data_IF_308354601213
#
_entry.id   IF_308354601213
#
_cell.length_a   1.000
_cell.length_b   1.000
_cell.length_c   1.000
_cell.angle_alpha   90.00
_cell.angle_beta   90.00
_cell.angle_gamma   90.00
#
_symmetry.space_group_name_H-M   'P 1'
#
loop_
_entity.id
_entity.type
_entity.pdbx_description
1 polymer ?
#
# COMPACT_ATOMS: atom_id res chain seq x y z
N UNK A 1 6.14 -9.32 2.54
CA UNK A 1 4.58 -8.97 3.14
C UNK A 1 4.23 -7.30 3.17
N UNK A 2 3.40 -6.98 2.88
CA UNK A 2 2.88 -5.73 3.21
C UNK A 2 2.50 -5.90 5.18
N UNK A 3 3.25 -5.23 5.78
CA UNK A 3 2.26 -5.39 7.12
C UNK A 3 2.19 -3.52 7.92
N UNK A 4 1.57 -3.37 8.30
CA UNK A 4 1.22 -1.80 9.21
C UNK A 4 1.70 -1.76 10.23
N UNK A 5 2.11 -0.71 10.46
CA UNK A 5 2.21 -0.41 11.78
C UNK A 5 1.52 0.28 12.56
N UNK A 6 0.71 0.03 13.82
CA UNK A 6 -0.37 1.14 14.16
C UNK A 6 -0.12 2.16 14.92
N UNK A 7 1.39 1.93 15.72
CA UNK A 7 1.82 3.15 16.24
C UNK A 7 2.42 4.02 15.73
N UNK A 8 3.17 3.72 14.19
CA UNK A 8 3.77 4.69 13.72
C UNK A 8 2.92 5.40 12.53
N UNK A 9 1.83 4.22 12.21
CA UNK A 9 0.81 4.77 11.37
C UNK A 9 1.06 4.76 9.83
N UNK A 10 2.45 3.38 9.31
CA UNK A 10 3.20 3.48 8.31
C UNK A 10 3.37 1.58 7.86
N UNK A 11 3.21 2.01 6.51
CA UNK A 11 3.09 0.37 5.72
C UNK A 11 4.36 0.50 5.74
N UNK A 12 5.03 -1.02 6.03
CA UNK A 12 6.31 -1.81 5.99
C UNK A 12 6.34 -2.78 5.18
N UNK A 13 6.93 -3.24 4.21
CA UNK A 13 7.59 -4.22 3.37
C UNK A 13 8.78 -4.77 4.29
N UNK A 14 8.36 -6.08 4.49
CA UNK A 14 9.19 -6.73 5.82
C UNK A 14 9.17 -8.25 5.29
N UNK A 15 9.91 -9.04 5.74
CA UNK A 15 10.08 -10.30 5.25
C UNK A 15 9.20 -11.40 6.17
N UNK A 16 8.95 -12.00 6.21
CA UNK A 16 8.10 -12.64 6.93
C UNK A 16 7.95 -14.43 6.52
N UNK A 17 7.38 -15.10 7.31
CA UNK A 17 7.61 -16.38 6.74
C UNK A 17 6.26 -16.83 6.18
N UNK A 18 5.69 -17.97 5.47
CA UNK A 18 5.40 -18.21 4.79
C UNK A 18 4.24 -19.15 5.22
N UNK A 19 2.82 -18.77 5.40
CA UNK A 19 1.89 -20.15 5.93
C UNK A 19 1.76 -21.09 5.22
N UNK A 20 1.71 -22.24 5.88
CA UNK A 20 1.24 -23.78 5.14
C UNK A 20 0.52 -23.60 4.34
N UNK A 21 -0.48 -22.88 4.54
CA UNK A 21 -1.21 -23.01 2.83
C UNK A 21 -0.33 -22.63 1.91
N UNK A 22 0.06 -21.57 2.16
CA UNK A 22 1.07 -21.12 0.94
C UNK A 22 2.06 -21.71 0.41
N UNK A 23 2.93 -22.48 1.23
CA UNK A 23 3.97 -23.90 0.76
C UNK A 23 3.33 -24.80 0.23
N UNK A 24 2.18 -25.14 0.68
CA UNK A 24 1.18 -26.19 -0.07
C UNK A 24 0.54 -25.87 -1.99
N UNK A 25 0.29 -24.58 -1.55
CA UNK A 25 -0.04 -23.97 -3.59
C UNK A 25 1.44 -24.12 -3.79
N UNK A 26 2.52 -23.55 -3.65
CA UNK A 26 4.09 -24.06 -4.14
C UNK A 26 4.16 -25.30 -4.85
N UNK A 27 3.66 -26.00 -3.96
CA UNK A 27 3.86 -27.57 -4.09
C UNK A 27 3.12 -28.17 -5.28
N UNK A 28 2.37 -27.71 -5.35
CA UNK A 28 1.24 -27.84 -6.34
C UNK A 28 0.73 -27.05 -7.24
N UNK A 29 1.94 -26.06 -7.42
CA UNK A 29 2.14 -26.04 -9.13
C UNK A 29 2.97 -26.71 -9.82
N UNK A 30 3.99 -27.47 -9.02
CA UNK A 30 5.20 -28.42 -9.58
C UNK A 30 4.09 -29.69 -10.76
N UNK A 31 3.05 -29.91 -9.50
CA UNK A 31 2.35 -31.17 -10.31
C UNK A 31 0.87 -30.92 -11.67
N UNK A 32 1.48 -29.60 -12.00
CA UNK A 32 0.16 -29.27 -13.24
C UNK A 32 0.27 -30.14 -14.15
N UNK A 33 1.33 -30.37 -15.15
CA UNK A 33 1.82 -31.02 -16.23
C UNK A 33 2.07 -32.59 -15.68
N UNK A 34 2.91 -33.25 -14.84
CA UNK A 34 3.36 -34.09 -14.91
C UNK A 34 3.75 -34.28 -13.14
N UNK A 35 4.08 -35.20 -12.62
CA UNK A 35 5.12 -35.63 -11.54
C UNK A 35 6.11 -35.06 -11.48
N UNK A 36 6.14 -34.37 -10.26
CA UNK A 36 7.17 -33.48 -10.12
C UNK A 36 7.76 -33.19 -8.59
N UNK A 37 9.05 -32.78 -7.86
CA UNK A 37 9.61 -32.90 -6.51
C UNK A 37 9.62 -31.04 -5.88
N UNK A 38 9.05 -31.23 -4.80
CA UNK A 38 9.21 -29.69 -4.39
C UNK A 38 10.29 -30.01 -3.18
N UNK A 39 11.13 -29.09 -3.55
CA UNK A 39 12.06 -29.16 -2.62
C UNK A 39 12.21 -28.45 -1.50
N UNK A 40 11.92 -28.43 -0.18
CA UNK A 40 11.19 -27.23 1.20
C UNK A 40 12.66 -27.19 1.98
N UNK A 41 12.87 -26.02 1.77
CA UNK A 41 14.11 -25.62 2.60
C UNK A 41 13.70 -25.17 4.32
N UNK A 42 13.15 -25.92 5.08
CA UNK A 42 12.54 -25.49 6.49
C UNK A 42 12.38 -26.99 7.02
N UNK A 43 12.95 -27.04 8.27
CA UNK A 43 13.17 -27.64 9.20
C UNK A 43 11.95 -28.14 9.76
N UNK A 44 11.95 -29.67 10.03
CA UNK A 44 10.54 -29.68 10.40
C UNK A 44 9.67 -29.60 11.51
N UNK A 45 10.80 -29.32 12.70
CA UNK A 45 9.72 -28.50 13.65
C UNK A 45 9.44 -27.18 13.30
N UNK A 46 9.92 -26.65 12.24
CA UNK A 46 9.18 -25.39 11.82
C UNK A 46 7.72 -25.49 10.80
N UNK A 47 7.56 -26.81 10.31
CA UNK A 47 6.22 -27.17 10.01
C UNK A 47 4.95 -27.20 11.49
N UNK A 48 5.12 -27.54 12.60
CA UNK A 48 4.15 -27.18 13.21
C UNK A 48 4.12 -25.64 14.14
N UNK A 49 5.26 -25.00 13.51
CA UNK A 49 4.87 -23.60 13.84
C UNK A 49 4.48 -22.33 12.90
N UNK A 50 4.43 -22.99 11.96
CA UNK A 50 3.54 -22.19 10.89
C UNK A 50 2.45 -21.78 10.78
N UNK A 51 1.74 -21.09 10.45
CA UNK A 51 0.74 -20.38 10.60
C UNK A 51 -0.14 -21.22 9.46
N UNK A 52 -1.24 -22.08 9.67
CA UNK A 52 -1.85 -22.47 8.97
C UNK A 52 -2.60 -21.74 7.68
N UNK A 53 -3.03 -21.17 7.91
CA UNK A 53 -3.69 -19.80 6.79
C UNK A 53 -2.71 -18.21 6.62
N UNK A 54 -2.68 -17.81 5.37
CA UNK A 54 -2.00 -16.31 5.67
C UNK A 54 -3.04 -15.33 6.67
N UNK A 55 -2.63 -14.71 7.71
CA UNK A 55 -3.22 -13.72 8.06
C UNK A 55 -4.04 -12.49 6.98
N UNK A 56 -5.12 -12.13 7.05
CA UNK A 56 -6.45 -11.38 6.08
C UNK A 56 -4.94 -10.14 5.58
N UNK A 57 -5.79 -9.67 4.62
CA UNK A 57 -5.31 -8.46 3.88
C UNK A 57 -6.03 -7.31 4.90
N UNK A 58 -7.17 -7.29 5.02
CA UNK A 58 -7.59 -5.97 6.01
C UNK A 58 -6.92 -5.74 7.52
N UNK A 59 -6.50 -6.89 7.82
CA UNK A 59 -5.66 -6.62 9.26
C UNK A 59 -4.39 -6.25 8.96
N UNK A 60 -3.84 -6.19 7.91
CA UNK A 60 -2.77 -5.56 8.08
C UNK A 60 -2.33 -4.41 6.91
N UNK A 61 -2.99 -4.38 6.07
CA UNK A 61 -3.10 -2.64 5.31
C UNK A 61 -3.56 -1.65 6.45
N UNK A 62 -2.91 -0.73 5.24
CA UNK A 62 -3.73 1.04 5.75
C UNK A 62 -5.20 0.69 4.99
N UNK A 63 -6.10 0.81 6.45
CA UNK A 63 -7.66 0.87 5.60
C UNK A 63 -8.47 2.37 5.29
N UNK A 64 -7.13 3.80 4.90
CA UNK A 64 -7.50 4.80 4.33
C UNK A 64 -8.85 4.56 2.77
N UNK A 65 -8.42 4.15 1.96
CA UNK A 65 -9.11 3.60 0.68
C UNK A 65 -10.45 2.78 1.25
N UNK A 66 -9.99 1.76 2.10
CA UNK A 66 -11.48 0.96 2.41
C UNK A 66 -12.52 1.94 3.00
N UNK A 67 -12.09 2.51 3.93
CA UNK A 67 -12.73 3.49 4.79
C UNK A 67 -13.34 4.58 4.11
N UNK A 68 -12.38 4.99 3.02
CA UNK A 68 -13.42 6.19 2.25
C UNK A 68 -14.16 5.44 1.18
N UNK A 69 -13.79 4.68 0.77
CA UNK A 69 -15.01 3.72 -0.50
C UNK A 69 -16.44 3.11 0.46
N UNK A 70 -16.11 2.45 1.68
CA UNK A 70 -17.41 2.25 2.42
C UNK A 70 -18.00 3.15 2.84
N UNK A 71 -17.72 4.58 3.35
CA UNK A 71 -18.17 5.54 3.47
C UNK A 71 -18.78 6.11 2.23
N UNK A 72 -18.50 6.03 1.06
CA UNK A 72 -19.10 6.59 -0.06
C UNK A 72 -20.45 5.53 -0.58
N UNK A 73 -20.10 4.08 0.23
CA UNK A 73 -21.59 3.56 -0.03
C UNK A 73 -22.85 3.72 0.73
N UNK A 74 -22.32 4.61 1.76
CA UNK A 74 -23.14 5.26 2.62
C UNK A 74 -23.16 4.14 3.39
N UNK A 75 -22.06 3.77 4.19
CA UNK A 75 -21.84 2.64 5.35
C UNK A 75 -21.79 3.72 6.74
N UNK A 76 -22.74 3.94 7.66
CA UNK A 76 -22.92 4.75 8.30
C UNK A 76 -21.57 4.40 9.79
N UNK A 77 -21.92 3.00 10.26
CA UNK A 77 -21.15 2.35 10.89
C UNK A 77 -20.28 1.43 10.81
N UNK A 78 -19.46 1.24 10.48
CA UNK A 78 -17.94 0.35 10.19
C UNK A 78 -17.80 -0.42 10.92
N UNK A 79 -18.05 -0.23 12.91
CA UNK A 79 -17.58 -1.21 13.41
C UNK A 79 -18.98 -1.97 13.47
N UNK A 80 -20.03 -1.69 13.11
CA UNK A 80 -20.98 -3.03 12.94
C UNK A 80 -20.50 -3.49 11.58
N UNK A 81 -20.44 -3.19 10.71
CA UNK A 81 -20.25 -3.96 9.54
C UNK A 81 -19.76 -5.29 9.17
N UNK A 82 -20.51 -6.06 8.82
CA UNK A 82 -20.37 -7.77 8.76
C UNK A 82 -18.88 -8.22 7.89
N UNK A 83 -17.74 -7.81 8.37
CA UNK A 83 -16.46 -8.03 7.72
C UNK A 83 -16.45 -9.60 8.04
N UNK A 84 -16.05 -10.34 7.32
CA UNK A 84 -15.78 -11.90 7.35
C UNK A 84 -14.37 -12.00 8.84
N UNK A 85 -13.25 -11.44 8.27
CA UNK A 85 -12.38 -11.29 9.32
C UNK A 85 -12.27 -9.63 9.94
N UNK A 86 -12.80 -9.05 10.94
CA UNK A 86 -13.00 -7.65 11.17
C UNK A 86 -11.55 -6.92 11.97
N UNK A 87 -10.97 -5.94 11.11
CA UNK A 87 -9.56 -5.35 11.56
C UNK A 87 -9.84 -4.81 12.88
N UNK A 88 -8.65 -4.40 13.79
CA UNK A 88 -8.47 -3.88 14.98
C UNK A 88 -9.53 -2.76 14.99
N UNK A 89 -10.01 -2.72 15.85
CA UNK A 89 -10.83 -1.41 16.30
C UNK A 89 -10.57 0.12 16.39
N UNK A 90 -8.51 0.08 16.65
CA UNK A 90 -7.54 1.01 16.57
C UNK A 90 -7.28 1.56 15.31
N UNK A 91 -7.39 0.21 14.18
CA UNK A 91 -7.26 0.31 13.02
C UNK A 91 -8.24 1.64 12.13
N UNK A 92 -9.00 1.00 12.54
CA UNK A 92 -10.55 1.58 11.55
C UNK A 92 -10.40 3.26 12.23
N UNK A 93 -10.52 3.24 13.34
CA UNK A 93 -10.28 4.21 13.89
C UNK A 93 -9.42 5.55 13.72
N UNK A 94 -7.55 5.03 13.69
CA UNK A 94 -6.65 5.76 13.11
C UNK A 94 -6.73 6.05 12.01
N UNK A 95 -7.80 5.57 10.83
CA UNK A 95 -7.74 5.65 9.44
C UNK A 95 -8.68 6.60 9.16
N UNK A 96 -9.82 6.67 9.94
CA UNK A 96 -10.88 7.91 9.70
C UNK A 96 -10.31 8.85 10.61
N UNK A 97 -9.47 8.87 11.49
CA UNK A 97 -9.31 10.16 12.03
C UNK A 97 -7.79 10.78 10.96
N UNK A 98 -7.17 9.89 10.17
CA UNK A 98 -6.44 10.28 9.01
C UNK A 98 -7.17 11.15 7.61
N UNK A 99 -8.09 10.45 7.49
CA UNK A 99 -9.10 11.00 6.56
C UNK A 99 -9.63 12.11 7.29
N UNK A 100 -10.13 12.11 8.61
CA UNK A 100 -10.50 13.76 8.57
C UNK A 100 -9.02 14.55 8.93
N UNK A 101 -8.57 14.10 9.30
CA UNK A 101 -6.99 15.37 9.17
C UNK A 101 -6.83 15.12 7.38
N UNK A 102 -7.10 15.02 6.53
CA UNK A 102 -7.04 14.98 5.08
C UNK A 102 -8.52 15.62 4.57
N UNK A 103 -9.36 15.97 5.71
CA UNK A 103 -10.48 16.61 4.64
C UNK A 103 -11.19 16.32 4.11
N UNK A 104 -10.77 14.84 4.11
CA UNK A 104 -12.39 13.68 3.08
C UNK A 104 -13.81 13.72 4.59
N UNK A 105 -13.47 13.20 5.68
CA UNK A 105 -14.41 13.39 6.33
C UNK A 105 -14.84 14.63 7.34
N UNK A 106 -16.09 15.06 7.59
CA UNK A 106 -16.52 15.49 8.69
C UNK A 106 -16.28 15.47 10.02
N UNK A 107 -16.45 16.59 10.61
CA UNK A 107 -16.73 15.98 12.36
C UNK A 107 -17.85 15.28 12.57
N UNK A 108 -18.74 14.70 11.99
CA UNK A 108 -20.07 13.91 12.41
C UNK A 108 -19.59 12.59 11.56
N UNK A 109 -18.14 12.23 10.89
CA UNK A 109 -17.80 11.27 9.84
C UNK A 109 -18.66 10.95 8.86
N UNK A 110 -19.05 12.08 8.11
CA UNK A 110 -19.73 11.69 6.93
C UNK A 110 -19.10 12.34 5.41
N UNK A 111 -18.64 11.88 4.37
CA UNK A 111 -17.94 12.42 2.87
C UNK A 111 -17.70 14.00 2.68
N UNK A 112 -16.94 14.31 2.69
CA UNK A 112 -16.98 16.02 2.18
C UNK A 112 -17.21 15.91 0.97
N UNK A 113 -17.27 16.88 0.41
CA UNK A 113 -17.01 17.45 -1.42
C UNK A 113 -15.74 16.93 -1.82
N UNK A 114 -14.58 17.39 -0.95
CA UNK A 114 -13.22 17.19 -1.17
C UNK A 114 -13.49 14.81 -1.32
N UNK A 115 -13.89 14.55 -0.40
CA UNK A 115 -13.80 13.29 -0.20
C UNK A 115 -14.57 12.92 -0.66
N UNK A 116 -15.15 13.58 -1.72
CA UNK A 116 -16.40 12.50 -2.84
C UNK A 116 -15.55 12.53 -3.99
N UNK A 117 -15.09 13.42 -4.13
CA UNK A 117 -14.00 13.81 -5.18
C UNK A 117 -12.40 12.67 -5.14
N UNK A 118 -11.94 12.61 -4.06
CA UNK A 118 -10.98 11.56 -3.52
C UNK A 118 -11.67 9.98 -3.95
N UNK A 119 -12.78 9.58 -3.93
CA UNK A 119 -13.18 8.49 -4.26
C UNK A 119 -13.26 8.03 -5.88
N UNK A 120 -13.15 8.89 -6.37
CA UNK A 120 -13.20 8.43 -8.13
C UNK A 120 -11.79 8.04 -8.55
N UNK A 121 -10.83 8.83 -7.64
CA UNK A 121 -9.37 8.49 -7.86
C UNK A 121 -9.11 6.89 -7.36
N UNK A 122 -8.65 5.59 -8.18
CA UNK A 122 -7.80 4.78 -7.85
C UNK A 122 -6.34 5.40 -6.93
N UNK A 123 -6.33 6.17 -6.43
CA UNK A 123 -4.63 6.22 -5.34
C UNK A 123 -5.02 6.72 -3.79
N UNK A 124 -4.31 6.32 -3.42
CA UNK A 124 -4.18 6.59 -1.93
C UNK A 124 -4.54 8.36 -1.40
N UNK A 125 -5.42 8.18 -0.44
CA UNK A 125 -6.00 9.57 -0.26
C UNK A 125 -5.22 10.66 -0.19
N UNK A 126 -3.66 10.82 0.07
CA UNK A 126 -2.94 11.72 0.25
C UNK A 126 -2.50 11.97 -0.82
N UNK A 127 -2.36 11.24 -1.73
CA UNK A 127 -1.90 11.23 -3.33
C UNK A 127 -3.03 11.86 -3.91
N UNK A 128 -4.22 11.69 -3.65
CA UNK A 128 -5.61 12.36 -4.62
C UNK A 128 -5.97 13.71 -4.24
N UNK A 129 -5.82 14.02 -2.63
CA UNK A 129 -5.51 15.17 -2.14
C UNK A 129 -4.68 15.97 -2.90
N UNK A 130 -3.37 15.49 -3.12
CA UNK A 130 -2.38 16.47 -4.09
C UNK A 130 -2.38 16.81 -5.16
N UNK A 131 -2.92 15.80 -5.69
CA UNK A 131 -3.70 16.23 -6.97
C UNK A 131 -4.71 17.00 -6.90
N UNK A 132 -6.02 17.40 -6.38
CA UNK A 132 -6.73 18.36 -6.02
C UNK A 132 -6.62 19.72 -5.40
N UNK A 133 -5.25 19.82 -4.98
CA UNK A 133 -5.07 20.83 -4.22
C UNK A 133 -4.07 21.14 -5.74
N UNK A 134 -3.09 20.28 -6.42
CA UNK A 134 -2.58 20.92 -7.37
C UNK A 134 -3.10 21.61 -8.40
N UNK A 135 -4.42 21.24 -8.98
CA UNK A 135 -5.09 21.96 -9.92
C UNK A 135 -5.92 23.60 -8.95
N UNK A 136 -6.15 23.59 -7.68
CA UNK A 136 -6.46 24.73 -7.15
C UNK A 136 -5.05 25.73 -6.76
N UNK A 137 -3.67 25.35 -7.01
CA UNK A 137 -2.50 25.92 -7.39
C UNK A 137 -2.29 26.37 -8.67
N UNK A 138 -2.52 25.58 -9.36
CA UNK A 138 -2.50 25.59 -11.07
C UNK A 138 -0.81 24.75 -11.69
N UNK A 139 -0.74 24.23 -10.29
CA UNK A 139 0.59 23.60 -10.69
C UNK A 139 0.20 21.75 -10.99
N UNK A 140 -0.72 21.63 -11.45
CA UNK A 140 -1.52 20.32 -12.16
C UNK A 140 -0.87 19.46 -12.49
N UNK A 141 0.69 19.32 -13.69
CA UNK A 141 1.35 19.01 -14.66
C UNK A 141 2.39 18.81 -14.37
N UNK A 142 2.96 19.51 -13.08
CA UNK A 142 4.19 18.73 -12.22
C UNK A 142 3.88 18.06 -11.11
N UNK A 143 2.41 17.81 -10.66
CA UNK A 143 2.05 17.12 -9.38
C UNK A 143 1.74 16.00 -10.23
N UNK A 144 1.01 15.35 -11.68
CA UNK A 144 0.38 14.67 -12.26
C UNK A 144 1.42 13.48 -12.22
N UNK A 145 2.47 14.17 -12.37
CA UNK A 145 4.03 13.43 -12.84
C UNK A 145 4.60 13.07 -12.17
N UNK A 146 4.80 13.74 -10.86
CA UNK A 146 5.04 13.21 -9.48
C UNK A 146 4.43 12.12 -8.86
N UNK A 147 3.16 12.41 -8.90
CA UNK A 147 2.10 11.16 -8.31
C UNK A 147 2.54 10.08 -9.14
N UNK A 148 2.37 10.07 -10.26
CA UNK A 148 2.16 9.32 -11.35
C UNK A 148 4.01 8.10 -10.75
N UNK A 149 4.79 9.11 -11.37
CA UNK A 149 6.16 8.28 -10.83
C UNK A 149 6.03 7.69 -9.61
N UNK A 150 5.73 7.97 -8.59
CA UNK A 150 5.32 7.64 -6.76
C UNK A 150 4.52 6.42 -6.89
N UNK A 151 3.66 5.87 -8.32
CA UNK A 151 3.02 4.79 -8.17
C UNK A 151 2.96 3.45 -9.18
N UNK A 152 4.30 4.33 -9.52
CA UNK A 152 5.34 2.56 -10.47
C UNK A 152 6.35 2.27 -9.45
N UNK A 153 6.77 1.15 -9.96
CA UNK A 153 7.78 1.14 -8.79
C UNK A 153 9.34 1.85 -8.98
N UNK A 154 10.19 1.56 -8.74
CA UNK A 154 11.42 2.83 -8.72
C UNK A 154 11.86 2.81 -9.98
N UNK A 155 11.90 3.53 -10.88
CA UNK A 155 12.47 3.40 -12.13
C UNK A 155 14.01 3.57 -11.78
N UNK A 156 14.81 4.22 -11.17
CA UNK A 156 16.45 3.43 -11.03
C UNK A 156 16.44 2.46 -10.83
N UNK A 157 17.70 1.88 -11.55
CA UNK A 157 17.67 0.19 -11.31
C UNK A 157 19.22 0.42 -11.38
N UNK A 158 19.39 -0.59 -9.39
CA UNK A 158 21.11 0.01 -9.29
C UNK A 158 21.45 -1.43 -8.99
N UNK A 159 22.09 -2.21 -10.08
CA UNK A 159 22.68 -3.37 -10.14
C UNK A 159 24.01 -3.36 -9.41
N UNK A 160 24.29 -4.35 -8.17
CA UNK A 160 25.58 -4.58 -7.70
C UNK A 160 26.73 -4.21 -8.54
N UNK A 161 26.81 -5.12 -9.73
CA UNK A 161 28.14 -4.94 -10.55
C UNK A 161 28.44 -3.81 -11.32
N UNK A 162 27.50 -2.58 -11.60
CA UNK A 162 27.10 -1.28 -12.26
C UNK A 162 27.02 -0.17 -11.28
N UNK A 163 27.42 -0.14 -9.64
CA UNK A 163 27.28 0.69 -9.30
C UNK A 163 27.55 2.19 -9.30
N UNK A 164 28.56 2.39 -10.00
CA UNK A 164 28.99 3.75 -10.81
C UNK A 164 28.48 4.08 -11.84
N UNK A 165 28.38 3.54 -12.67
CA UNK A 165 27.82 3.88 -14.05
C UNK A 165 26.23 4.11 -14.01
N UNK A 166 25.29 3.64 -12.67
CA UNK A 166 24.46 3.52 -12.75
C UNK A 166 23.96 5.00 -11.69
N UNK A 167 25.12 5.84 -10.80
CA UNK A 167 24.80 6.36 -9.91
C UNK A 167 25.53 7.57 -10.93
N UNK A 168 26.27 7.73 -11.45
CA UNK A 168 26.59 8.75 -12.56
C UNK A 168 25.44 9.14 -13.77
N UNK A 169 24.31 7.69 -13.89
CA UNK A 169 23.22 8.22 -14.99
C UNK A 169 22.03 8.86 -13.93
N UNK A 170 21.77 8.18 -12.81
CA UNK A 170 21.35 9.53 -12.22
C UNK A 170 21.44 10.82 -11.27
N UNK A 171 22.82 11.07 -11.10
CA UNK A 171 23.40 12.37 -11.06
C UNK A 171 22.95 13.38 -11.89
N UNK A 172 22.13 13.18 -13.54
CA UNK A 172 21.84 14.55 -14.54
C UNK A 172 20.88 14.51 -13.97
N UNK A 173 19.86 14.14 -13.07
CA UNK A 173 18.46 13.95 -13.20
C UNK A 173 18.54 14.71 -11.48
N UNK A 174 19.54 14.44 -10.30
CA UNK A 174 19.64 14.63 -8.95
C UNK A 174 19.44 16.30 -9.35
N UNK A 175 18.41 16.22 -7.93
CA UNK A 175 17.84 18.10 -7.55
C UNK A 175 18.10 18.00 -5.75
N UNK A 176 19.17 18.72 -5.66
CA UNK A 176 20.03 18.41 -4.07
C UNK A 176 18.79 18.28 -3.48
N UNK A 177 17.65 19.03 -3.48
CA UNK A 177 16.53 19.70 -2.47
C UNK A 177 15.22 19.01 -2.74
N UNK A 178 15.57 18.19 -3.73
CA UNK A 178 14.18 17.20 -3.48
C UNK A 178 13.95 15.43 -4.54
N UNK A 179 14.12 14.47 -3.77
CA UNK A 179 13.14 13.49 -4.72
C UNK A 179 12.34 13.80 -5.41
N UNK A 180 11.23 14.53 -5.10
CA UNK A 180 10.20 15.07 -5.96
C UNK A 180 10.46 15.54 -7.53
N UNK A 181 11.36 16.27 -7.26
CA UNK A 181 12.22 16.82 -8.29
C UNK A 181 12.92 16.22 -9.51
N UNK A 182 13.54 15.47 -8.90
CA UNK A 182 14.22 14.52 -8.95
C UNK A 182 13.31 13.80 -10.12
N UNK A 183 12.33 12.79 -9.40
CA UNK A 183 11.86 12.34 -10.17
C UNK A 183 10.74 13.01 -11.45
N UNK A 184 10.59 14.24 -11.32
CA UNK A 184 9.72 14.95 -12.37
C UNK A 184 10.96 15.45 -13.65
N UNK A 185 12.21 15.24 -13.32
CA UNK A 185 13.30 15.46 -14.51
C UNK A 185 13.53 14.07 -15.11
N UNK A 186 13.28 12.93 -14.85
CA UNK A 186 13.22 11.71 -15.23
C UNK A 186 12.82 11.39 -16.77
#
# INVERSE_FOLDING_TARGET
MKGYNLRMGMDALQVFPISRAAVDQRAGCIGRTGPGTCYRLIESAYLNEMLPSPVPEIQRTNLGNVVLLLKSLKIDNLLDFGFMDPPSQENILNSMYRLWVLGALNNVGDLTDLGWKMVEFPLDPHLAKMLLIGEQLGCINEVLTIVLMLSVPPVFFRPKDRIEESDAAREKFFVPESDHLTLLNV
#
